data_IF_501713992894
#
_entry.id   IF_501713992894
#
_cell.length_a   1.000
_cell.length_b   1.000
_cell.length_c   1.000
_cell.angle_alpha   90.00
_cell.angle_beta   90.00
_cell.angle_gamma   90.00
#
_symmetry.space_group_name_H-M   'P 1'
#
loop_
_entity.id
_entity.type
_entity.pdbx_description
1 polymer ?
#
# COMPACT_ATOMS: atom_id res chain seq x y z
N UNK A 1 -29.44 30.56 22.98
CA UNK A 1 -28.59 29.85 23.67
C UNK A 1 -27.67 29.38 22.37
N UNK A 2 -26.40 30.12 22.27
CA UNK A 2 -25.16 29.53 20.94
C UNK A 2 -24.97 28.06 21.66
N UNK A 3 -25.71 27.00 20.55
CA UNK A 3 -25.24 25.87 20.77
C UNK A 3 -23.67 25.85 20.03
N UNK A 4 -22.70 25.89 21.16
CA UNK A 4 -21.33 25.75 20.46
C UNK A 4 -21.65 24.07 19.55
N UNK A 5 -21.94 24.44 18.33
CA UNK A 5 -21.27 23.51 17.70
C UNK A 5 -20.18 22.55 16.65
N UNK A 6 -18.89 22.58 17.65
CA UNK A 6 -17.38 22.05 17.63
C UNK A 6 -17.78 21.34 16.55
N UNK A 7 -17.52 21.83 15.18
CA UNK A 7 -16.96 20.99 13.62
C UNK A 7 -15.49 20.57 13.82
N UNK A 8 -15.66 19.10 13.80
CA UNK A 8 -14.07 18.27 14.10
C UNK A 8 -13.51 17.91 12.58
N UNK A 9 -12.59 18.05 11.95
CA UNK A 9 -12.00 16.99 10.98
C UNK A 9 -11.73 15.80 11.49
N UNK A 10 -12.19 14.63 10.57
CA UNK A 10 -12.60 13.29 11.34
C UNK A 10 -10.59 12.80 10.89
N UNK A 11 -10.30 12.13 11.83
CA UNK A 11 -8.84 11.68 11.26
C UNK A 11 -8.79 10.71 9.94
N UNK A 12 -9.90 10.09 9.19
CA UNK A 12 -9.90 9.01 8.64
C UNK A 12 -11.61 9.14 7.79
N UNK A 13 -11.01 9.12 6.60
CA UNK A 13 -12.70 9.46 5.67
C UNK A 13 -13.77 8.72 6.33
N UNK A 14 -14.54 9.31 6.09
CA UNK A 14 -15.50 8.79 6.62
C UNK A 14 -16.11 8.74 8.63
N UNK A 15 -14.81 8.60 8.79
CA UNK A 15 -15.01 8.65 10.25
C UNK A 15 -14.53 7.24 10.57
N UNK A 16 -14.35 6.35 10.01
CA UNK A 16 -13.80 4.95 9.81
C UNK A 16 -12.45 5.18 10.82
N UNK A 17 -12.65 3.70 11.51
CA UNK A 17 -12.01 3.29 12.78
C UNK A 17 -10.61 2.89 12.13
N UNK A 18 -10.14 2.89 10.91
CA UNK A 18 -9.03 2.19 10.12
C UNK A 18 -9.16 2.36 8.68
N UNK A 19 -7.68 3.03 7.99
CA UNK A 19 -7.86 2.83 6.65
C UNK A 19 -7.49 1.78 6.79
N UNK A 20 -7.52 0.29 5.50
CA UNK A 20 -7.52 -0.91 5.26
C UNK A 20 -7.12 -1.03 3.74
N UNK A 21 -5.61 -1.03 3.16
CA UNK A 21 -4.85 -1.41 2.25
C UNK A 21 -4.49 -2.79 2.29
N UNK A 22 -4.87 -3.39 0.66
CA UNK A 22 -3.13 -4.69 0.30
C UNK A 22 -2.34 -4.12 -0.85
N UNK A 23 -0.97 -4.21 0.06
CA UNK A 23 -0.04 -4.16 -0.69
C UNK A 23 0.81 -5.09 -1.72
N UNK A 24 0.96 -4.68 -2.77
CA UNK A 24 1.19 -6.20 -3.41
C UNK A 24 2.76 -5.90 -4.02
N UNK A 25 4.20 -6.31 -3.71
CA UNK A 25 4.99 -6.01 -4.65
C UNK A 25 5.07 -6.80 -5.71
N UNK A 26 5.71 -6.30 -6.39
CA UNK A 26 6.38 -7.09 -7.56
C UNK A 26 5.48 -7.29 -8.65
N UNK A 27 4.47 -6.04 -8.99
CA UNK A 27 3.83 -6.33 -9.87
C UNK A 27 4.75 -5.87 -11.92
N UNK A 28 5.34 -6.84 -11.57
CA UNK A 28 6.14 -6.35 -13.02
C UNK A 28 6.37 -7.24 -14.19
N UNK A 29 6.97 -6.86 -14.92
CA UNK A 29 6.94 -7.27 -17.00
C UNK A 29 8.18 -8.54 -16.49
N UNK A 30 7.56 -9.54 -16.05
CA UNK A 30 8.58 -10.48 -15.93
C UNK A 30 8.17 -12.31 -15.93
N UNK A 31 8.58 -12.96 -16.71
CA UNK A 31 7.97 -14.72 -17.03
C UNK A 31 9.25 -15.12 -16.30
N UNK A 32 9.25 -16.28 -15.50
CA UNK A 32 10.35 -17.26 -14.80
C UNK A 32 9.54 -18.76 -15.17
N UNK A 33 10.60 -19.31 -15.66
CA UNK A 33 10.19 -21.35 -15.43
C UNK A 33 10.27 -21.62 -14.65
N UNK A 34 9.02 -21.81 -14.11
CA UNK A 34 8.42 -22.59 -13.44
C UNK A 34 8.57 -24.11 -13.09
N UNK A 35 8.48 -24.85 -14.40
CA UNK A 35 8.70 -25.97 -14.07
C UNK A 35 10.18 -26.91 -14.69
N UNK A 36 10.88 -25.87 -14.65
CA UNK A 36 12.32 -26.08 -14.70
C UNK A 36 12.91 -26.78 -16.17
N UNK A 37 11.76 -26.40 -17.23
CA UNK A 37 12.27 -27.51 -18.65
C UNK A 37 13.05 -26.21 -19.15
N UNK A 38 13.48 -25.49 -18.65
CA UNK A 38 14.75 -24.61 -19.80
C UNK A 38 13.85 -23.53 -20.29
N UNK A 39 12.85 -23.20 -20.58
CA UNK A 39 12.13 -22.20 -21.33
C UNK A 39 11.49 -21.49 -20.77
N UNK A 40 10.79 -19.95 -20.90
CA UNK A 40 10.19 -19.17 -20.47
C UNK A 40 9.01 -19.11 -21.56
N UNK A 41 7.54 -19.34 -20.93
CA UNK A 41 6.35 -19.44 -21.83
C UNK A 41 5.23 -18.57 -21.02
N UNK A 42 4.13 -18.54 -21.58
CA UNK A 42 3.15 -17.38 -21.42
C UNK A 42 2.15 -18.20 -19.62
N UNK A 43 2.50 -19.62 -19.90
CA UNK A 43 2.19 -19.70 -18.80
C UNK A 43 2.82 -19.75 -17.34
N UNK A 44 3.91 -19.36 -17.48
CA UNK A 44 5.00 -19.12 -16.87
C UNK A 44 4.96 -17.75 -15.80
N UNK A 45 4.47 -16.62 -16.32
CA UNK A 45 4.27 -15.52 -15.37
C UNK A 45 3.77 -15.26 -14.18
N UNK A 46 4.57 -14.12 -13.73
CA UNK A 46 3.84 -13.17 -12.16
C UNK A 46 3.16 -11.79 -12.44
N UNK A 47 3.40 -10.90 -13.52
CA UNK A 47 2.83 -10.04 -13.48
C UNK A 47 1.75 -8.90 -14.67
N UNK A 48 2.82 -9.69 -15.90
CA UNK A 48 1.96 -9.48 -17.05
C UNK A 48 1.73 -11.00 -17.45
N UNK A 49 1.00 -11.32 -18.35
CA UNK A 49 0.47 -12.23 -19.30
C UNK A 49 -0.17 -11.89 -20.24
N UNK A 50 0.12 -12.61 -21.41
CA UNK A 50 -0.60 -12.89 -22.84
C UNK A 50 -1.69 -14.00 -22.84
N UNK A 51 -1.89 -14.83 -22.07
CA UNK A 51 -2.71 -15.81 -21.54
C UNK A 51 -3.01 -15.47 -20.24
N UNK A 52 -4.12 -14.91 -19.91
CA UNK A 52 -4.59 -14.68 -18.50
C UNK A 52 -5.09 -15.71 -17.52
N UNK A 53 -4.92 -16.83 -18.19
CA UNK A 53 -6.03 -17.97 -17.05
C UNK A 53 -4.46 -17.82 -16.51
N UNK A 54 -3.71 -17.94 -16.64
CA UNK A 54 -2.08 -18.61 -16.05
C UNK A 54 -1.30 -17.34 -15.01
N UNK A 55 -1.96 -15.90 -14.78
CA UNK A 55 -1.25 -15.15 -14.66
C UNK A 55 -1.51 -15.11 -12.78
N UNK A 56 -0.33 -14.58 -12.58
CA UNK A 56 -0.44 -14.20 -11.20
C UNK A 56 -1.30 -13.13 -10.73
N UNK A 57 -2.42 -12.28 -11.96
CA UNK A 57 -2.74 -11.47 -11.50
C UNK A 57 -4.20 -11.68 -11.93
N UNK A 58 -4.50 -12.69 -12.87
CA UNK A 58 -5.88 -13.20 -12.89
C UNK A 58 -5.67 -14.51 -11.60
N UNK A 59 -4.88 -14.63 -11.17
CA UNK A 59 -5.16 -15.79 -9.84
C UNK A 59 -5.72 -14.83 -8.83
N UNK A 60 -5.08 -13.39 -8.58
CA UNK A 60 -5.85 -12.68 -7.79
C UNK A 60 -7.26 -12.36 -7.81
N UNK A 61 -7.74 -11.87 -9.16
CA UNK A 61 -8.55 -11.61 -9.47
C UNK A 61 -9.35 -12.25 -9.02
N UNK A 62 -9.57 -13.64 -9.72
CA UNK A 62 -10.55 -15.33 -9.60
C UNK A 62 -10.31 -15.49 -7.75
N UNK A 63 -9.17 -15.58 -7.38
CA UNK A 63 -9.50 -16.06 -5.73
C UNK A 63 -9.57 -15.17 -4.80
N UNK A 64 -9.27 -14.21 -4.62
CA UNK A 64 -9.22 -13.33 -4.00
C UNK A 64 -10.28 -11.89 -4.03
N UNK A 65 -10.32 -11.36 -4.65
CA UNK A 65 -11.08 -9.82 -5.36
C UNK A 65 -12.37 -10.20 -5.48
N UNK A 66 -12.54 -11.33 -6.22
CA UNK A 66 -13.96 -12.46 -6.38
C UNK A 66 -15.01 -12.27 -5.00
N UNK A 67 -14.08 -12.80 -4.07
CA UNK A 67 -14.87 -12.63 -2.57
C UNK A 67 -14.99 -11.47 -2.18
N UNK A 68 -14.06 -10.34 -2.19
CA UNK A 68 -14.57 -9.26 -1.88
C UNK A 68 -14.18 -8.28 -2.55
N UNK A 69 -14.89 -8.01 -3.38
CA UNK A 69 -14.74 -6.68 -4.14
C UNK A 69 -14.54 -5.59 -3.86
N UNK A 70 -14.70 -4.90 -2.85
CA UNK A 70 -14.75 -3.87 -2.10
C UNK A 70 -13.37 -3.70 -1.75
N UNK A 71 -12.30 -4.41 -1.65
CA UNK A 71 -10.64 -4.77 -1.21
C UNK A 71 -10.22 -3.74 -2.53
N UNK A 72 -9.05 -3.08 -2.30
CA UNK A 72 -8.63 -1.73 -2.50
C UNK A 72 -7.23 -2.36 -2.37
N UNK A 73 -6.09 -2.24 -3.77
CA UNK A 73 -4.64 -2.82 -3.79
C UNK A 73 -4.01 -1.56 -4.16
N UNK A 74 -3.18 -1.57 -3.87
CA UNK A 74 -1.77 -0.54 -4.12
C UNK A 74 -0.35 -1.63 -4.65
N UNK A 75 -0.38 -1.89 -5.55
CA UNK A 75 0.82 -2.66 -6.88
C UNK A 75 2.08 -1.85 -6.76
N UNK A 76 3.04 -2.31 -5.92
CA UNK A 76 4.39 -1.39 -6.01
C UNK A 76 5.06 -2.27 -7.34
N UNK A 77 5.53 -1.81 -8.13
CA UNK A 77 5.90 -2.46 -9.76
C UNK A 77 7.21 -1.54 -9.63
N UNK A 78 8.20 -2.57 -10.43
CA UNK A 78 9.74 -2.22 -10.50
C UNK A 78 8.95 -1.53 -11.80
N UNK A 79 9.36 -0.97 -12.33
CA UNK A 79 9.38 0.05 -13.68
C UNK A 79 9.76 -0.27 -14.73
N UNK A 80 11.61 -0.77 -14.90
CA UNK A 80 12.75 -1.16 -15.82
C UNK A 80 12.45 -2.42 -15.92
N UNK A 81 13.98 -2.92 -16.38
CA UNK A 81 14.41 -4.59 -15.94
C UNK A 81 14.58 -5.09 -14.31
N UNK A 82 13.36 -5.57 -14.17
CA UNK A 82 13.75 -6.16 -12.72
C UNK A 82 14.84 -7.18 -12.91
N UNK A 83 15.49 -7.36 -12.41
CA UNK A 83 17.02 -7.81 -12.15
C UNK A 83 16.56 -9.32 -10.94
N UNK A 84 17.11 -10.65 -11.54
CA UNK A 84 16.90 -11.30 -10.73
C UNK A 84 18.14 -11.55 -9.63
N UNK A 85 17.70 -12.67 -8.54
CA UNK A 85 18.49 -12.36 -7.41
C UNK A 85 19.97 -13.02 -7.66
N UNK A 86 20.09 -14.44 -8.80
CA UNK A 86 21.34 -14.76 -9.40
C UNK A 86 21.70 -14.59 -10.32
N UNK A 87 22.76 -14.19 -10.28
CA UNK A 87 23.97 -13.99 -12.01
C UNK A 87 23.43 -15.37 -12.90
N UNK A 88 23.86 -16.09 -12.37
CA UNK A 88 23.97 -17.62 -13.22
C UNK A 88 22.99 -18.41 -12.90
N UNK A 89 21.87 -18.00 -12.86
CA UNK A 89 20.65 -18.55 -12.14
C UNK A 89 20.09 -20.20 -13.54
N UNK A 90 20.08 -21.39 -13.12
CA UNK A 90 19.54 -22.00 -13.66
C UNK A 90 18.08 -22.22 -13.98
N UNK A 91 17.56 -21.68 -13.45
CA UNK A 91 15.83 -21.18 -13.62
C UNK A 91 15.91 -19.98 -14.58
N UNK A 92 15.30 -20.33 -15.77
CA UNK A 92 15.49 -19.24 -17.05
C UNK A 92 13.64 -18.29 -15.95
N UNK A 93 14.77 -16.81 -16.71
CA UNK A 93 13.57 -15.82 -16.53
C UNK A 93 13.64 -14.81 -18.03
N UNK A 94 12.71 -13.88 -18.39
CA UNK A 94 12.55 -12.72 -18.71
C UNK A 94 11.87 -11.55 -18.31
N UNK A 95 12.71 -10.62 -18.18
CA UNK A 95 12.49 -9.52 -17.82
C UNK A 95 12.22 -8.24 -18.47
N UNK A 96 11.26 -7.62 -18.46
CA UNK A 96 11.38 -6.54 -19.69
C UNK A 96 10.77 -5.00 -18.81
N UNK A 97 11.05 -4.14 -19.44
CA UNK A 97 10.61 -2.79 -18.62
C UNK A 97 9.26 -2.80 -18.80
N UNK A 98 8.21 -2.36 -18.43
CA UNK A 98 6.78 -2.03 -18.53
C UNK A 98 5.94 -1.26 -19.34
N UNK A 99 7.25 -0.69 -20.36
CA UNK A 99 7.05 0.62 -21.49
C UNK A 99 7.59 -0.33 -22.63
N UNK A 100 7.89 -1.59 -22.59
CA UNK A 100 8.71 -1.93 -23.52
C UNK A 100 7.96 -2.53 -25.02
N UNK A 101 6.48 -2.75 -25.44
CA UNK A 101 5.84 -2.06 -26.39
C UNK A 101 4.60 -1.75 -26.27
N UNK A 102 3.47 -1.74 -26.96
CA UNK A 102 1.90 -1.06 -26.92
C UNK A 102 1.36 -2.39 -26.32
N UNK A 103 1.62 -3.47 -26.28
CA UNK A 103 0.91 -4.49 -25.16
C UNK A 103 0.84 -4.33 -24.11
N UNK A 104 2.02 -4.16 -23.58
CA UNK A 104 2.43 -4.20 -22.31
C UNK A 104 2.22 -2.70 -21.42
N UNK A 105 1.93 -2.05 -22.55
CA UNK A 105 1.83 -0.41 -21.91
C UNK A 105 0.17 -0.38 -22.15
N UNK A 106 -0.79 -1.10 -22.61
CA UNK A 106 -1.82 -1.21 -22.77
C UNK A 106 -2.49 -1.98 -21.61
N UNK A 107 -1.78 -3.32 -21.47
CA UNK A 107 -2.22 -3.90 -20.01
C UNK A 107 -2.09 -3.28 -18.53
N UNK A 108 -0.57 -2.87 -18.15
CA UNK A 108 -0.60 -1.65 -17.11
C UNK A 108 -1.35 -0.79 -16.87
N UNK A 109 -2.07 0.26 -18.01
CA UNK A 109 -3.11 0.75 -18.35
C UNK A 109 -4.35 0.26 -17.96
N UNK A 110 -4.73 -0.70 -18.36
CA UNK A 110 -6.07 -1.43 -18.16
C UNK A 110 -6.02 -1.22 -16.49
N UNK A 111 -4.83 -2.00 -15.70
CA UNK A 111 -4.71 -2.23 -14.25
C UNK A 111 -4.73 -0.71 -13.50
N UNK A 112 -4.13 0.22 -14.24
CA UNK A 112 -3.81 1.95 -13.59
C UNK A 112 -5.46 2.58 -13.56
N UNK A 113 -6.30 2.46 -15.08
CA UNK A 113 -7.54 2.80 -15.07
C UNK A 113 -8.32 2.82 -14.14
N UNK A 114 -8.16 1.42 -13.78
CA UNK A 114 -9.63 1.13 -12.69
C UNK A 114 -9.09 1.36 -10.53
N UNK A 115 -10.27 1.99 -10.86
CA UNK A 115 -10.35 2.08 -9.47
C UNK A 115 -10.39 2.04 -7.82
N UNK A 116 -9.83 0.51 -8.18
CA UNK A 116 -9.85 -0.30 -7.18
C UNK A 116 -7.99 -0.86 -6.99
N UNK A 117 -7.36 0.09 -8.15
CA UNK A 117 -5.81 -0.26 -8.08
C UNK A 117 -5.45 1.14 -8.10
N UNK A 118 -4.01 1.10 -7.58
CA UNK A 118 -2.76 1.67 -7.75
C UNK A 118 -1.73 1.03 -8.44
N UNK A 119 -1.09 1.73 -9.49
CA UNK A 119 0.24 1.12 -9.41
C UNK A 119 1.10 2.41 -8.89
N UNK A 120 1.93 2.09 -8.26
CA UNK A 120 3.04 2.87 -7.12
C UNK A 120 4.19 2.49 -7.90
N UNK A 121 5.86 3.33 -7.58
CA UNK A 121 6.79 2.73 -7.70
C UNK A 121 7.48 2.60 -6.70
N UNK A 122 8.24 1.30 -7.53
CA UNK A 122 9.17 0.25 -6.48
C UNK A 122 10.34 -0.20 -6.81
N UNK A 123 10.80 1.05 -7.38
CA UNK A 123 12.29 0.60 -8.19
C UNK A 123 12.29 0.78 -9.61
N UNK A 124 14.09 1.35 -9.87
CA UNK A 124 13.52 0.89 -11.70
C UNK A 124 14.29 -0.37 -11.89
N UNK A 125 14.99 -1.19 -11.34
CA UNK A 125 15.39 -2.48 -11.48
C UNK A 125 15.49 -3.16 -10.21
N UNK A 126 14.96 -2.63 -9.26
CA UNK A 126 14.72 -3.23 -7.72
C UNK A 126 16.12 -4.21 -7.18
N UNK A 127 17.11 -3.62 -7.75
CA UNK A 127 18.43 -4.12 -7.44
C UNK A 127 19.78 -4.79 -7.92
N UNK A 128 20.55 -5.00 -7.50
CA UNK A 128 22.07 -5.53 -8.19
C UNK A 128 21.96 -7.44 -7.83
N UNK A 129 22.08 -7.79 -8.68
CA UNK A 129 22.09 -9.58 -8.69
C UNK A 129 23.49 -9.49 -8.34
N UNK A 130 23.38 -11.16 -7.05
CA UNK A 130 24.57 -11.69 -6.61
C UNK A 130 24.84 -12.74 -7.46
N UNK A 131 26.11 -13.54 -6.61
CA UNK A 131 26.75 -14.83 -7.21
C UNK A 131 25.75 -16.47 -6.22
N UNK A 132 25.29 -15.51 -5.49
CA UNK A 132 24.16 -16.45 -4.46
C UNK A 132 23.03 -15.28 -4.20
N UNK A 133 21.61 -16.32 -3.57
CA UNK A 133 20.63 -15.00 -3.45
C UNK A 133 20.82 -14.16 -2.35
N UNK A 134 21.69 -14.81 -1.25
CA UNK A 134 21.95 -14.11 -0.41
C UNK A 134 23.00 -13.03 -0.55
N UNK A 135 23.66 -12.41 -1.41
CA UNK A 135 24.39 -11.90 -1.75
C UNK A 135 23.40 -10.63 -3.04
N UNK A 136 22.14 -10.61 -3.13
CA UNK A 136 21.44 -9.48 -3.76
C UNK A 136 21.31 -8.58 -2.73
N UNK A 137 21.66 -7.58 -3.77
CA UNK A 137 21.31 -6.37 -2.77
C UNK A 137 20.78 -5.52 -3.36
N UNK A 138 19.45 -4.52 -2.23
CA UNK A 138 18.02 -3.91 -2.72
C UNK A 138 18.90 -2.44 -3.82
N UNK A 139 17.61 -2.22 -4.45
CA UNK A 139 18.17 -0.91 -5.13
C UNK A 139 18.26 0.28 -4.20
N UNK A 140 17.85 0.72 -3.20
CA UNK A 140 18.00 2.14 -2.52
C UNK A 140 19.42 1.43 -1.63
N UNK A 141 20.33 0.14 -1.37
CA UNK A 141 21.39 0.13 -0.73
C UNK A 141 22.49 0.56 -1.80
N UNK A 142 22.45 0.33 -3.03
CA UNK A 142 23.27 0.17 -3.68
C UNK A 142 23.66 1.69 -4.52
N UNK A 143 23.48 3.20 -4.13
CA UNK A 143 23.33 4.02 -4.64
C UNK A 143 24.27 4.88 -3.61
N UNK A 144 25.42 5.50 -4.48
CA UNK A 144 26.67 5.58 -3.96
C UNK A 144 26.98 7.51 -3.42
N UNK A 145 25.73 8.01 -4.13
CA UNK A 145 25.77 9.30 -3.72
C UNK A 145 24.40 9.63 -4.15
N UNK A 146 23.35 10.74 -3.80
CA UNK A 146 22.29 11.57 -3.88
C UNK A 146 22.21 11.52 -5.45
N UNK A 147 22.96 12.15 -6.31
CA UNK A 147 22.86 12.59 -7.90
C UNK A 147 22.60 11.48 -8.13
N UNK A 148 23.34 9.74 -7.74
CA UNK A 148 23.53 8.96 -8.81
C UNK A 148 21.28 8.07 -8.43
N UNK A 149 21.63 8.43 -6.67
CA UNK A 149 19.98 8.20 -6.49
C UNK A 149 18.69 9.14 -7.53
N UNK A 150 19.20 10.11 -7.39
CA UNK A 150 17.99 11.10 -8.11
C UNK A 150 18.13 10.91 -9.44
N UNK A 151 19.04 10.85 -9.85
CA UNK A 151 18.61 10.51 -11.74
C UNK A 151 18.07 8.90 -12.37
N UNK A 152 18.59 7.69 -11.29
CA UNK A 152 18.15 6.59 -11.57
C UNK A 152 16.49 6.41 -11.24
N UNK A 153 16.40 6.98 -9.78
CA UNK A 153 14.57 7.75 -9.53
C UNK A 153 14.23 8.47 -11.07
N UNK A 154 14.54 9.59 -11.16
CA UNK A 154 13.88 9.93 -12.50
C UNK A 154 13.69 9.62 -13.66
N UNK A 155 15.04 8.39 -13.98
CA UNK A 155 14.53 7.72 -15.07
C UNK A 155 13.33 6.46 -14.92
N UNK A 156 13.63 5.83 -13.77
CA UNK A 156 12.62 5.26 -13.60
C UNK A 156 10.94 5.83 -14.36
N UNK A 157 11.18 7.04 -13.05
CA UNK A 157 9.61 7.88 -13.13
C UNK A 157 9.62 8.27 -14.47
N UNK A 158 10.18 8.79 -15.52
CA UNK A 158 9.86 8.56 -17.30
C UNK A 158 9.43 7.55 -17.96
N UNK A 159 9.72 6.46 -17.75
CA UNK A 159 9.44 4.86 -17.80
C UNK A 159 7.89 5.06 -17.35
N UNK A 160 7.10 4.91 -16.41
CA UNK A 160 6.26 5.35 -15.68
C UNK A 160 5.45 6.10 -16.21
N UNK A 161 6.21 7.47 -16.92
CA UNK A 161 5.20 8.42 -17.24
C UNK A 161 4.81 8.17 -18.57
N UNK A 162 5.76 7.68 -19.80
CA UNK A 162 5.52 6.72 -20.89
C UNK A 162 4.29 5.54 -20.94
N UNK A 163 3.90 4.70 -19.91
CA UNK A 163 2.79 3.89 -19.70
C UNK A 163 1.44 4.76 -19.52
N UNK A 164 1.44 5.85 -18.43
CA UNK A 164 0.82 6.38 -17.44
C UNK A 164 0.15 7.94 -18.23
N UNK A 165 1.24 8.51 -18.86
CA UNK A 165 0.60 9.90 -19.18
C UNK A 165 1.02 11.29 -17.95
N UNK A 166 1.59 10.39 -16.90
CA UNK A 166 2.00 11.01 -15.71
C UNK A 166 3.24 10.54 -14.74
N UNK A 167 3.87 11.14 -13.60
CA UNK A 167 4.36 10.56 -13.08
C UNK A 167 3.66 9.82 -11.20
N UNK A 168 4.49 9.07 -11.19
CA UNK A 168 4.27 8.13 -9.49
C UNK A 168 3.86 9.15 -8.68
N UNK A 169 3.04 9.00 -7.99
CA UNK A 169 2.61 9.90 -6.66
C UNK A 169 3.66 9.63 -5.54
N UNK A 170 3.84 7.97 -5.57
CA UNK A 170 4.37 7.24 -4.57
C UNK A 170 4.82 5.97 -4.61
N UNK A 171 5.30 5.52 -3.64
CA UNK A 171 5.97 3.97 -3.68
C UNK A 171 6.57 3.74 -2.41
N UNK A 172 7.81 2.63 -2.89
CA UNK A 172 8.39 1.47 -1.52
C UNK A 172 9.54 1.13 -1.29
N UNK A 173 10.44 1.25 -0.67
CA UNK A 173 11.13 0.59 -0.86
C UNK A 173 11.54 -0.78 -1.19
N UNK A 174 12.46 -1.35 -2.17
CA UNK A 174 12.71 -2.85 -2.22
C UNK A 174 13.21 -3.38 -1.02
N UNK A 175 12.47 -4.08 -0.88
CA UNK A 175 12.73 -5.20 0.65
C UNK A 175 12.85 -4.24 1.66
N UNK A 176 12.04 -2.90 2.03
CA UNK A 176 12.44 -2.11 2.81
C UNK A 176 14.01 -1.65 3.10
N UNK A 177 14.95 -2.21 2.32
CA UNK A 177 16.21 -1.80 2.22
C UNK A 177 16.31 -0.26 1.75
N UNK A 178 17.14 0.58 2.75
CA UNK A 178 17.61 1.31 2.43
C UNK A 178 19.16 2.12 2.96
N UNK A 179 19.96 2.89 2.41
CA UNK A 179 20.76 3.92 2.81
C UNK A 179 21.01 5.37 3.42
N UNK A 180 21.49 6.43 3.23
CA UNK A 180 21.81 7.48 3.90
C UNK A 180 21.43 8.78 2.94
N UNK A 181 21.14 7.92 1.57
CA UNK A 181 20.69 9.15 0.38
C UNK A 181 19.30 8.93 0.05
N UNK A 182 18.36 7.87 0.62
CA UNK A 182 17.32 7.16 0.01
C UNK A 182 16.28 8.43 0.61
N UNK A 183 16.20 8.66 1.40
CA UNK A 183 15.02 9.56 2.22
C UNK A 183 15.07 10.77 1.69
N UNK A 184 16.51 11.13 0.97
CA UNK A 184 16.47 12.73 0.47
C UNK A 184 16.43 12.55 -0.75
N UNK A 185 16.57 11.48 -1.46
CA UNK A 185 16.49 11.12 -2.67
C UNK A 185 14.55 10.95 -3.09
N UNK A 186 14.09 10.61 -2.77
CA UNK A 186 12.46 10.39 -2.25
C UNK A 186 11.85 11.79 -2.16
N UNK A 187 12.17 12.45 -1.01
CA UNK A 187 12.19 14.35 -0.93
C UNK A 187 12.02 14.72 -2.33
N UNK A 188 13.24 14.87 -2.64
CA UNK A 188 14.22 15.95 -4.08
C UNK A 188 13.23 15.44 -5.12
N UNK A 189 12.49 14.09 -5.41
CA UNK A 189 11.95 13.41 -6.57
C UNK A 189 10.64 13.87 -6.75
N UNK A 190 10.24 14.43 -5.78
CA UNK A 190 9.03 14.93 -4.89
C UNK A 190 7.65 14.35 -5.06
N UNK A 191 7.49 12.87 -4.51
CA UNK A 191 7.01 11.85 -4.29
C UNK A 191 5.95 12.72 -3.57
N UNK A 192 4.23 12.55 -2.89
CA UNK A 192 3.87 12.74 -2.46
C UNK A 192 3.60 11.85 -0.92
N UNK A 193 3.53 10.40 -1.58
CA UNK A 193 3.61 9.98 -0.03
C UNK A 193 4.77 8.72 -0.57
N UNK A 194 5.58 7.75 0.56
CA UNK A 194 6.14 6.64 0.48
C UNK A 194 6.11 5.35 1.38
N UNK A 195 6.40 4.31 1.76
CA UNK A 195 6.16 3.32 2.71
C UNK A 195 7.70 2.70 2.55
N UNK A 196 8.37 3.74 3.61
CA UNK A 196 9.61 3.51 3.89
C UNK A 196 10.00 1.90 4.86
N UNK A 197 9.19 1.36 5.69
CA UNK A 197 9.23 0.40 6.22
C UNK A 197 8.34 -0.63 6.94
N UNK A 198 8.57 -1.83 6.96
CA UNK A 198 7.53 -2.95 8.11
C UNK A 198 7.84 -2.66 9.46
N UNK A 199 6.69 -2.51 9.92
CA UNK A 199 6.83 -2.35 11.39
C UNK A 199 5.46 -3.89 11.63
N UNK A 200 6.16 -4.99 12.21
CA UNK A 200 6.71 -6.42 13.26
C UNK A 200 5.55 -6.54 13.97
N UNK A 201 5.42 -5.18 14.93
CA UNK A 201 4.23 -5.28 15.65
C UNK A 201 4.53 -4.57 16.63
N UNK A 202 3.66 -4.75 17.96
CA UNK A 202 3.82 -3.71 18.97
C UNK A 202 5.73 -3.77 20.04
N UNK A 203 5.73 -5.60 19.80
CA UNK A 203 6.82 -5.67 20.70
C UNK A 203 8.53 -5.34 20.09
N UNK A 204 8.07 -5.55 18.50
CA UNK A 204 9.75 -5.83 17.66
C UNK A 204 9.96 -4.79 17.05
N UNK A 205 10.49 -3.48 17.72
CA UNK A 205 10.96 -2.31 17.21
C UNK A 205 12.47 -2.55 16.13
N UNK A 206 12.72 -3.41 16.66
CA UNK A 206 14.15 -4.21 16.14
C UNK A 206 14.47 -3.96 14.67
N UNK A 207 13.56 -3.55 13.58
CA UNK A 207 13.40 -3.33 12.29
C UNK A 207 12.83 -2.28 11.72
N UNK A 208 12.88 -1.13 12.59
CA UNK A 208 12.85 0.11 12.23
C UNK A 208 13.55 0.58 11.40
N UNK A 209 13.98 0.30 10.15
CA UNK A 209 15.73 0.63 9.93
C UNK A 209 15.54 2.01 9.23
N UNK A 210 14.80 2.97 9.44
CA UNK A 210 14.67 4.27 8.99
C UNK A 210 13.81 5.14 10.16
N UNK A 211 14.46 6.22 10.83
CA UNK A 211 13.68 7.27 11.34
C UNK A 211 14.10 7.35 13.01
N UNK A 212 14.90 6.23 13.15
CA UNK A 212 15.36 6.48 14.77
C UNK A 212 14.37 5.79 15.38
N UNK A 213 14.64 5.71 16.41
CA UNK A 213 14.29 4.45 17.69
C UNK A 213 12.93 5.09 18.16
N UNK A 214 12.33 5.16 17.50
CA UNK A 214 10.75 5.45 17.84
C UNK A 214 10.14 3.93 19.23
N UNK A 215 10.36 4.49 20.26
CA UNK A 215 10.02 3.17 21.00
C UNK A 215 8.41 3.28 21.32
N UNK A 216 7.48 4.31 21.11
CA UNK A 216 6.27 4.50 20.50
C UNK A 216 5.39 3.71 19.74
N UNK A 217 4.79 2.42 20.50
CA UNK A 217 4.13 1.46 19.13
C UNK A 217 3.32 1.70 18.98
N UNK A 218 2.75 2.75 18.92
CA UNK A 218 1.32 3.80 18.80
C UNK A 218 2.07 4.78 17.44
N UNK A 219 2.76 5.49 17.53
CA UNK A 219 3.70 6.07 16.37
C UNK A 219 3.50 5.11 14.97
N UNK A 220 4.31 3.94 15.42
CA UNK A 220 4.82 2.98 14.79
C UNK A 220 3.90 2.68 13.77
N UNK A 221 2.20 2.92 13.82
CA UNK A 221 1.73 2.10 13.27
C UNK A 221 0.79 3.45 12.71
N UNK A 222 1.16 4.47 12.70
CA UNK A 222 0.27 5.71 12.21
C UNK A 222 1.05 6.36 11.16
N UNK A 223 0.53 7.38 10.65
CA UNK A 223 1.22 8.03 9.28
C UNK A 223 2.28 9.47 10.00
N UNK A 224 2.79 9.14 9.45
CA UNK A 224 4.58 10.34 9.91
C UNK A 224 4.15 11.01 8.28
N UNK A 225 5.74 12.23 8.44
CA UNK A 225 6.21 12.54 7.63
C UNK A 225 7.68 12.67 7.27
N UNK A 226 9.01 12.57 6.42
CA UNK A 226 9.87 13.10 6.13
C UNK A 226 10.07 14.19 5.50
N UNK A 227 11.67 14.69 5.50
CA UNK A 227 12.20 15.26 4.27
C UNK A 227 11.38 16.64 4.56
N UNK A 228 11.95 18.16 3.66
CA UNK A 228 11.46 18.97 3.74
C UNK A 228 9.71 19.30 3.11
N UNK A 229 9.86 18.60 2.27
CA UNK A 229 8.53 18.45 1.16
C UNK A 229 7.19 17.99 2.37
N UNK A 230 7.98 17.21 3.03
CA UNK A 230 6.54 16.04 4.54
C UNK A 230 5.97 15.47 3.40
N UNK A 231 6.92 14.23 3.04
CA UNK A 231 6.65 13.30 2.41
C UNK A 231 5.66 12.20 3.29
N UNK A 232 4.50 11.99 2.95
CA UNK A 232 3.44 11.17 3.83
C UNK A 232 3.96 9.80 4.06
N UNK A 233 4.31 9.48 5.32
CA UNK A 233 5.28 7.87 5.61
C UNK A 233 4.25 7.18 5.76
N UNK A 234 3.52 5.75 4.78
CA UNK A 234 2.51 5.57 5.45
C UNK A 234 3.19 3.69 5.47
N UNK A 235 3.60 2.85 6.71
CA UNK A 235 4.03 1.85 7.06
C UNK A 235 3.31 0.74 6.31
N UNK A 236 3.83 -0.38 6.65
CA UNK A 236 3.44 -1.99 6.85
C UNK A 236 3.06 -2.26 7.78
N UNK A 237 1.71 -2.64 8.39
CA UNK A 237 1.25 -3.04 9.63
C UNK A 237 1.55 -4.50 9.98
N UNK A 238 1.04 -5.22 9.27
CA UNK A 238 0.66 -6.48 8.92
C UNK A 238 1.22 -7.59 7.79
N UNK A 239 1.16 -8.68 8.41
CA UNK A 239 1.77 -9.78 7.04
C UNK A 239 0.69 -10.26 6.52
N UNK A 240 0.18 -10.55 4.91
CA UNK A 240 -0.76 -11.55 4.80
C UNK A 240 -0.80 -12.69 5.21
N UNK A 241 0.29 -13.84 5.67
CA UNK A 241 0.74 -15.07 6.17
C UNK A 241 0.42 -15.19 7.71
N UNK A 242 -0.34 -13.71 8.52
CA UNK A 242 -0.78 -14.15 9.48
C UNK A 242 -1.11 -15.31 10.18
N UNK A 243 -1.83 -15.92 9.53
CA UNK A 243 -2.87 -16.68 10.03
C UNK A 243 -2.54 -18.40 9.02
N UNK A 244 -1.71 -18.46 8.21
CA UNK A 244 -0.69 -19.37 7.16
C UNK A 244 -0.99 -20.78 8.08
N UNK A 245 -0.49 -20.87 9.00
CA UNK A 245 0.30 -22.11 9.58
C UNK A 245 -0.46 -22.68 10.56
N UNK A 246 -1.63 -20.85 10.97
CA UNK A 246 -2.83 -21.70 12.10
C UNK A 246 -4.14 -21.97 10.85
N UNK A 247 -4.40 -22.16 9.77
CA UNK A 247 -5.16 -22.01 9.22
C UNK A 247 -4.73 -23.55 7.96
N UNK A 248 -3.81 -23.91 8.23
CA UNK A 248 -2.95 -25.07 7.43
C UNK A 248 -3.55 -26.21 7.29
N UNK A 249 -4.32 -27.24 6.69
CA UNK A 249 -5.14 -28.36 6.64
C UNK A 249 -3.99 -29.92 7.13
N UNK A 250 -2.70 -29.22 7.11
CA UNK A 250 -1.63 -30.09 6.69
C UNK A 250 -0.52 -29.53 7.85
N UNK A 251 -0.92 -29.36 9.52
CA UNK A 251 -0.29 -28.72 10.40
C UNK A 251 1.32 -29.60 10.32
N UNK A 252 2.14 -29.07 10.82
CA UNK A 252 3.50 -29.38 10.75
C UNK A 252 3.76 -29.94 12.46
N UNK A 253 3.06 -31.04 12.79
CA UNK A 253 3.02 -31.35 14.29
C UNK A 253 4.18 -32.50 14.09
N UNK A 254 5.27 -32.83 13.04
CA UNK A 254 6.68 -33.75 13.40
C UNK A 254 7.32 -32.59 14.70
N UNK A 255 7.12 -31.28 14.47
CA UNK A 255 8.09 -30.57 15.81
C UNK A 255 7.09 -30.07 16.73
N UNK A 256 7.46 -29.87 17.96
CA UNK A 256 7.33 -29.56 19.32
C UNK A 256 6.50 -28.15 19.10
N UNK A 257 7.00 -26.92 18.48
CA UNK A 257 6.20 -26.17 18.25
C UNK A 257 5.58 -25.94 16.81
N UNK A 258 5.49 -26.79 16.49
CA UNK A 258 3.88 -27.19 15.52
C UNK A 258 3.07 -28.33 16.32
N UNK A 259 3.35 -28.87 16.59
CA UNK A 259 1.98 -29.76 17.79
C UNK A 259 1.54 -28.74 18.65
N UNK A 260 2.44 -28.23 19.78
CA UNK A 260 2.05 -26.57 20.63
C UNK A 260 1.30 -25.52 19.86
N UNK A 261 1.44 -25.33 18.31
CA UNK A 261 0.33 -24.56 17.69
C UNK A 261 -0.46 -25.25 17.36
N UNK A 262 -0.72 -26.41 17.28
CA UNK A 262 -1.65 -27.36 16.56
C UNK A 262 -2.82 -27.25 17.79
N UNK A 263 -2.52 -27.70 18.86
CA UNK A 263 -3.28 -28.36 19.81
C UNK A 263 -3.70 -26.64 20.45
N UNK A 264 -2.77 -25.68 20.29
CA UNK A 264 -3.86 -24.54 21.09
C UNK A 264 -3.96 -23.11 19.78
N UNK A 265 -4.12 -24.01 18.95
CA UNK A 265 -4.88 -22.61 17.89
C UNK A 265 -5.85 -22.17 17.70
N UNK A 266 -6.56 -22.25 18.38
CA UNK A 266 -7.75 -21.19 18.42
C UNK A 266 -7.26 -20.22 19.63
N UNK A 267 -5.97 -20.61 20.59
CA UNK A 267 -5.29 -19.40 21.54
C UNK A 267 -4.65 -18.23 20.67
N UNK A 268 -4.19 -19.05 19.27
CA UNK A 268 -3.27 -18.26 18.47
C UNK A 268 -3.82 -17.43 17.70
N UNK A 269 -4.76 -17.95 16.81
CA UNK A 269 -5.53 -17.34 16.09
C UNK A 269 -6.22 -16.63 16.76
N UNK A 270 -7.00 -16.31 18.14
CA UNK A 270 -7.50 -15.11 19.06
C UNK A 270 -6.26 -14.45 19.16
N UNK A 271 -5.01 -14.15 19.28
CA UNK A 271 -3.99 -13.89 19.40
C UNK A 271 -3.61 -12.77 18.23
N UNK A 272 -3.46 -13.28 17.22
CA UNK A 272 -3.34 -13.06 15.94
C UNK A 272 -4.63 -11.96 15.94
N UNK A 273 -5.71 -11.97 15.88
CA UNK A 273 -7.05 -11.00 15.69
C UNK A 273 -6.81 -10.23 16.86
N UNK A 274 -6.07 -10.10 17.73
CA UNK A 274 -5.69 -8.97 18.79
C UNK A 274 -5.26 -7.86 17.94
N UNK A 275 -3.78 -7.99 16.83
CA UNK A 275 -3.35 -7.31 16.65
C UNK A 275 -4.16 -5.95 15.53
N UNK A 276 -5.01 -6.54 14.64
CA UNK A 276 -5.99 -6.35 14.07
C UNK A 276 -6.96 -5.79 14.51
N UNK A 277 -7.56 -5.76 15.88
CA UNK A 277 -8.62 -5.00 16.61
C UNK A 277 -7.77 -3.96 17.25
N UNK A 278 -6.40 -4.23 17.81
CA UNK A 278 -5.63 -2.97 18.43
C UNK A 278 -5.53 -1.90 17.70
N UNK A 279 -5.05 -2.08 16.02
CA UNK A 279 -5.04 -1.09 15.06
C UNK A 279 -6.70 -0.36 15.16
N UNK A 280 -7.90 -1.09 14.68
CA UNK A 280 -8.90 -1.06 14.65
C UNK A 280 -9.52 0.05 15.86
N UNK A 281 -9.15 -0.45 17.41
CA UNK A 281 -9.41 0.50 18.88
C UNK A 281 -8.53 1.60 18.45
N UNK A 282 -7.55 2.00 18.47
CA UNK A 282 -6.58 2.82 17.98
C UNK A 282 -6.10 3.96 16.93
N UNK A 283 -7.42 3.79 15.91
CA UNK A 283 -7.94 4.43 14.76
C UNK A 283 -6.30 4.48 14.06
N UNK A 284 -5.69 2.90 13.61
CA UNK A 284 -4.56 3.37 13.40
C UNK A 284 -4.33 2.56 12.04
N UNK A 285 -3.33 2.30 10.85
CA UNK A 285 -3.50 1.89 9.87
C UNK A 285 -3.25 0.09 9.83
N UNK A 286 -4.50 -0.24 9.06
CA UNK A 286 -4.07 -1.54 8.60
C UNK A 286 -3.50 -1.64 6.85
N UNK A 287 -1.96 -2.29 6.61
CA UNK A 287 -1.78 -2.31 5.33
C UNK A 287 -1.06 -3.39 5.24
N UNK A 288 -1.71 -4.52 4.89
CA UNK A 288 -1.47 -5.76 4.68
C UNK A 288 -0.32 -6.15 3.23
N UNK A 289 0.83 -6.36 4.06
CA UNK A 289 1.75 -7.09 2.95
C UNK A 289 1.91 -8.31 2.46
N UNK A 290 1.78 -8.51 1.29
CA UNK A 290 1.78 -9.75 -0.26
C UNK A 290 3.03 -9.68 -1.21
N UNK A 291 3.25 -10.48 -2.15
CA UNK A 291 4.17 -10.46 -3.13
C UNK A 291 3.24 -11.26 -4.23
N UNK A 292 3.66 -10.98 -5.45
CA UNK A 292 2.77 -11.28 -6.66
C UNK A 292 3.59 -12.48 -7.62
N UNK A 293 4.40 -12.95 -7.30
CA UNK A 293 5.85 -13.28 -8.16
C UNK A 293 5.42 -14.87 -7.80
N UNK A 294 4.83 -15.91 -8.53
CA UNK A 294 5.17 -17.28 -8.52
C UNK A 294 6.31 -18.16 -8.09
N UNK A 295 7.30 -17.43 -8.46
CA UNK A 295 8.59 -18.08 -7.98
C UNK A 295 9.71 -16.98 -8.02
N UNK A 296 10.75 -17.07 -7.56
CA UNK A 296 12.28 -16.32 -7.85
C UNK A 296 13.01 -17.36 -9.10
N UNK A 297 14.46 -16.64 -9.36
CA UNK A 297 15.19 -17.59 -10.31
C UNK A 297 16.31 -18.14 -9.41
N UNK A 298 16.04 -18.15 -8.00
CA UNK A 298 16.79 -18.92 -6.87
C UNK A 298 15.86 -20.03 -6.59
N UNK A 299 14.62 -20.28 -7.24
CA UNK A 299 13.37 -21.46 -7.20
C UNK A 299 12.69 -21.42 -6.01
N UNK A 300 12.72 -20.33 -5.04
CA UNK A 300 12.19 -20.22 -3.92
C UNK A 300 10.99 -19.27 -4.19
N UNK A 301 9.70 -18.85 -3.71
CA UNK A 301 8.95 -17.83 -3.50
C UNK A 301 8.91 -17.31 -2.12
N UNK A 302 9.05 -15.55 -3.00
CA UNK A 302 8.86 -15.14 -1.72
C UNK A 302 7.53 -15.01 -0.05
N UNK A 303 7.57 -14.66 0.61
CA UNK A 303 7.23 -15.04 1.73
C UNK A 303 6.77 -13.19 2.59
N UNK A 304 5.57 -12.37 2.84
CA UNK A 304 4.73 -13.47 2.32
C UNK A 304 4.12 -13.20 1.17
N UNK A 305 3.10 -14.28 0.34
CA UNK A 305 2.51 -14.30 -1.09
C UNK A 305 1.12 -14.83 -1.15
N UNK A 306 0.76 -14.04 -2.05
CA UNK A 306 -1.00 -14.17 -2.50
C UNK A 306 -0.98 -15.58 -2.60
N UNK A 307 -0.24 -16.46 -3.54
CA UNK A 307 -0.82 -17.59 -3.40
C UNK A 307 -0.73 -19.13 -2.19
N UNK A 308 0.42 -18.76 -1.43
CA UNK A 308 0.56 -19.45 0.20
C UNK A 308 -0.45 -18.95 0.97
N UNK A 309 -0.85 -17.40 1.09
CA UNK A 309 -1.46 -16.81 2.24
C UNK A 309 -3.12 -16.54 1.72
N UNK A 310 -3.56 -17.30 0.44
CA UNK A 310 -4.94 -16.96 0.24
C UNK A 310 -5.79 -17.56 1.05
N UNK A 311 -5.95 -18.36 1.98
CA UNK A 311 -6.49 -18.51 3.44
C UNK A 311 -6.77 -17.36 4.21
N UNK A 312 -5.09 -16.82 4.27
CA UNK A 312 -4.73 -16.07 5.70
C UNK A 312 -5.79 -14.51 5.11
N UNK A 313 -5.63 -14.35 4.28
CA UNK A 313 -6.08 -13.28 3.60
C UNK A 313 -7.85 -12.90 3.12
N UNK A 314 -8.05 -14.24 3.03
CA UNK A 314 -9.73 -14.43 3.22
C UNK A 314 -10.14 -14.62 5.02
N UNK A 315 -9.24 -15.11 5.73
CA UNK A 315 -9.58 -15.21 6.92
C UNK A 315 -9.67 -13.80 7.43
N UNK A 316 -8.15 -12.50 7.17
CA UNK A 316 -8.14 -11.21 7.85
C UNK A 316 -9.67 -10.19 7.00
N UNK A 317 -9.89 -10.20 5.65
CA UNK A 317 -10.66 -10.06 5.03
C UNK A 317 -12.47 -10.27 5.58
N UNK A 318 -12.81 -11.23 5.86
CA UNK A 318 -13.65 -11.59 6.66
C UNK A 318 -14.05 -11.49 7.99
N UNK A 319 -12.87 -10.92 8.62
CA UNK A 319 -12.83 -10.41 10.06
C UNK A 319 -13.11 -9.20 10.12
N UNK A 320 -12.45 -8.48 8.87
CA UNK A 320 -12.76 -6.86 9.03
C UNK A 320 -14.33 -6.57 7.92
N UNK A 321 -14.53 -7.69 7.56
CA UNK A 321 -15.93 -7.97 6.90
C UNK A 321 -16.74 -7.14 8.02
N UNK A 322 -17.88 -5.71 7.98
CA UNK A 322 -18.59 -5.17 8.84
C UNK A 322 -17.62 -3.87 9.85
N UNK A 323 -16.62 -3.98 10.00
CA UNK A 323 -15.96 -3.56 10.73
C UNK A 323 -16.47 -1.51 10.28
N UNK A 324 -16.07 -0.90 11.13
CA UNK A 324 -16.18 0.59 10.45
C UNK A 324 -14.59 0.66 9.69
N UNK A 325 -14.33 0.36 8.56
CA UNK A 325 -13.45 0.07 7.76
C UNK A 325 -13.17 1.54 6.49
N UNK A 326 -11.96 1.87 6.40
CA UNK A 326 -12.13 2.63 5.07
C UNK A 326 -11.41 1.76 4.40
N UNK A 327 -11.62 1.27 2.88
CA UNK A 327 -10.55 0.46 2.08
C UNK A 327 -10.35 1.42 1.13
N UNK A 328 -9.20 1.86 1.04
CA UNK A 328 -8.61 2.47 0.12
C UNK A 328 -7.25 1.93 -0.36
N UNK A 329 -6.70 2.83 -1.54
CA UNK A 329 -5.40 2.83 -2.08
C UNK A 329 -4.31 3.93 -1.12
N UNK A 330 -3.03 3.63 -1.61
CA UNK A 330 -2.42 4.44 -0.34
C UNK A 330 -2.50 5.79 -1.18
N UNK A 331 -2.63 6.36 -2.17
CA UNK A 331 -2.81 7.58 -3.02
C UNK A 331 -4.02 8.40 -2.24
N UNK A 332 -5.34 7.53 -2.39
CA UNK A 332 -6.05 7.95 -1.24
C UNK A 332 -5.99 8.30 -0.15
N UNK A 333 -5.43 7.56 0.72
CA UNK A 333 -4.83 7.68 1.74
C UNK A 333 -3.52 8.88 1.95
N UNK A 334 -3.16 8.87 1.30
CA UNK A 334 -2.16 10.18 1.24
C UNK A 334 -2.60 11.61 0.94
N UNK A 335 -3.63 11.21 -0.31
CA UNK A 335 -4.41 12.70 -0.60
C UNK A 335 -5.60 13.13 0.61
N UNK A 336 -6.02 11.86 1.38
CA UNK A 336 -7.03 12.31 2.56
C UNK A 336 -6.35 12.87 3.85
N UNK A 337 -5.11 12.42 4.01
CA UNK A 337 -4.37 12.98 4.87
C UNK A 337 -3.33 14.55 4.66
N UNK A 338 -3.26 15.33 3.63
CA UNK A 338 -2.69 15.96 2.84
C UNK A 338 -4.09 17.18 3.17
N UNK A 339 -5.03 17.18 2.82
CA UNK A 339 -6.05 17.54 2.75
C UNK A 339 -6.27 18.01 4.16
N UNK A 340 -6.44 17.22 5.06
CA UNK A 340 -6.72 17.22 6.37
C UNK A 340 -6.13 17.72 7.46
N UNK A 341 -4.40 17.64 6.78
CA UNK A 341 -3.42 18.42 7.85
C UNK A 341 -3.08 20.15 6.82
N UNK A 342 -3.60 20.11 5.91
CA UNK A 342 -3.69 21.39 5.08
C UNK A 342 -5.12 22.19 5.09
N UNK A 343 -5.82 21.90 5.82
CA UNK A 343 -7.42 23.02 5.80
C UNK A 343 -8.15 22.90 7.42
N UNK A 344 -8.10 24.13 7.44
CA UNK A 344 -8.42 24.58 8.64
C UNK A 344 -10.19 24.78 8.46
N UNK A 345 -10.71 24.85 9.56
CA UNK A 345 -12.33 25.39 9.44
C UNK A 345 -12.43 25.82 10.31
N UNK A 346 -12.98 27.46 9.74
CA UNK A 346 -13.26 28.50 10.50
C UNK A 346 -14.88 28.66 10.32
N UNK A 347 -15.32 28.82 12.02
CA UNK A 347 -16.42 29.15 11.88
C UNK A 347 -16.96 30.52 11.94
N UNK A 348 -18.10 30.86 11.15
CA UNK A 348 -18.35 32.30 10.59
C UNK A 348 -19.33 33.01 11.76
N UNK A 349 -20.19 31.69 12.21
CA UNK A 349 -21.40 31.59 12.88
C UNK A 349 -22.67 31.77 12.34
N UNK A 350 -24.01 31.28 12.74
CA UNK A 350 -25.01 31.33 12.15
C UNK A 350 -25.08 30.02 11.44
N UNK A 351 -24.53 28.85 11.61
CA UNK A 351 -24.60 27.79 11.17
C UNK A 351 -23.47 27.73 9.82
N UNK A 352 -22.30 28.74 9.70
CA UNK A 352 -21.66 29.02 8.64
C UNK A 352 -20.48 28.77 9.02
N UNK A 353 -19.53 27.90 7.95
CA UNK A 353 -18.24 28.14 7.96
C UNK A 353 -17.57 28.24 6.75
N UNK A 354 -16.21 28.13 6.86
CA UNK A 354 -15.56 28.55 5.50
C UNK A 354 -14.38 27.74 5.25
N UNK A 355 -13.47 26.77 5.05
CA UNK A 355 -11.96 26.10 4.81
C UNK A 355 -11.41 26.64 4.75
N UNK A 356 -10.56 27.60 5.49
CA UNK A 356 -8.37 27.43 4.84
C UNK A 356 -8.00 26.73 4.32
N UNK A 357 -7.36 26.53 3.00
CA UNK A 357 -6.85 25.64 2.59
C UNK A 357 -5.56 25.47 1.77
N UNK A 358 -4.64 25.25 1.65
CA UNK A 358 -3.29 24.97 1.20
C UNK A 358 -3.40 23.94 -0.13
N UNK A 359 -3.46 24.64 -1.14
CA UNK A 359 -3.68 23.72 -2.20
C UNK A 359 -2.47 22.86 -2.65
N UNK A 360 -2.12 21.93 -3.20
CA UNK A 360 -1.39 20.62 -3.95
C UNK A 360 -1.80 20.05 -5.22
N UNK A 361 -0.93 20.41 -6.25
CA UNK A 361 -1.53 19.62 -7.77
C UNK A 361 -1.11 17.81 -7.21
N UNK A 362 -2.18 17.17 -8.26
CA UNK A 362 -2.08 15.67 -8.11
C UNK A 362 -2.59 15.11 -6.84
N UNK A 363 -3.02 15.71 -6.52
CA UNK A 363 -4.16 14.89 -5.00
C UNK A 363 -5.34 13.91 -6.32
N UNK A 364 -5.65 12.82 -5.41
CA UNK A 364 -6.63 12.00 -6.03
C UNK A 364 -8.28 13.10 -5.90
N UNK A 365 -8.18 13.39 -4.32
CA UNK A 365 -9.98 13.73 -4.17
C UNK A 365 -9.12 14.73 -3.36
N UNK A 366 -10.04 16.05 -3.48
CA UNK A 366 -9.88 17.11 -2.81
C UNK A 366 -11.44 17.06 -1.89
N UNK A 367 -11.34 16.87 -1.05
CA UNK A 367 -12.28 16.03 0.03
C UNK A 367 -11.72 16.29 1.25
N UNK A 368 -12.60 16.32 2.72
CA UNK A 368 -12.23 15.98 3.78
C UNK A 368 -13.86 15.29 4.77
N UNK A 369 -13.48 14.62 5.63
CA UNK A 369 -14.73 14.47 6.27
C UNK A 369 -14.59 14.85 7.78
N UNK A 370 -15.96 15.53 7.52
CA UNK A 370 -15.99 16.88 9.09
C UNK A 370 -17.23 15.63 9.99
N UNK A 371 -17.09 16.05 11.07
CA UNK A 371 -18.40 15.96 12.21
C UNK A 371 -19.05 16.95 12.62
N UNK A 372 -20.30 16.97 12.96
CA UNK A 372 -21.32 17.91 13.14
C UNK A 372 -22.25 17.24 14.06
N UNK A 373 -22.20 17.61 14.94
CA UNK A 373 -23.23 17.26 15.96
C UNK A 373 -24.81 17.41 15.92
N UNK A 374 -25.69 17.32 15.56
CA UNK A 374 -26.93 17.81 15.46
C UNK A 374 -27.09 18.29 14.10
N UNK A 375 -26.17 18.22 13.14
CA UNK A 375 -27.00 18.87 11.61
C UNK A 375 -27.35 17.46 10.86
N UNK A 376 -28.46 17.23 10.20
CA UNK A 376 -28.77 16.87 8.77
C UNK A 376 -28.14 17.13 7.70
N UNK A 377 -27.58 17.96 7.01
CA UNK A 377 -27.22 18.24 5.78
C UNK A 377 -26.58 19.48 5.97
N UNK A 378 -25.81 19.53 5.08
CA UNK A 378 -24.30 20.78 4.54
C UNK A 378 -24.95 20.83 2.94
N UNK A 379 -24.99 22.42 3.21
CA UNK A 379 -24.99 23.16 1.83
C UNK A 379 -23.21 23.74 1.57
N UNK A 380 -22.86 22.89 0.47
CA UNK A 380 -21.35 23.55 -0.09
C UNK A 380 -21.63 24.87 -0.48
N UNK A 381 -20.63 25.43 -1.19
CA UNK A 381 -20.81 26.87 -2.25
C UNK A 381 -20.88 26.74 -3.33
N UNK A 382 -20.39 24.92 -4.01
CA UNK A 382 -21.33 25.33 -5.21
C UNK A 382 -22.42 24.26 -4.91
N UNK A 383 -23.29 24.30 -3.88
CA UNK A 383 -24.99 23.78 -4.28
C UNK A 383 -25.31 22.55 -4.32
N UNK A 384 -26.06 22.11 -3.54
CA UNK A 384 -26.05 20.97 -3.48
C UNK A 384 -26.24 20.72 -2.25
N UNK A 385 -27.52 19.80 -1.61
CA UNK A 385 -27.46 19.42 0.08
C UNK A 385 -26.47 17.94 0.19
N UNK A 386 -25.47 18.15 0.86
CA UNK A 386 -24.61 16.59 1.63
C UNK A 386 -25.37 15.98 2.67
N UNK A 387 -26.22 15.17 2.81
CA UNK A 387 -26.29 14.50 4.12
C UNK A 387 -25.48 13.51 4.35
N UNK A 388 -25.09 13.66 5.44
CA UNK A 388 -24.35 12.93 6.33
C UNK A 388 -25.23 11.82 7.52
N UNK A 389 -24.08 10.77 7.70
CA UNK A 389 -24.45 9.63 8.36
C UNK A 389 -23.66 9.92 9.67
N UNK A 390 -24.71 9.51 10.90
CA UNK A 390 -24.26 9.89 11.90
C UNK A 390 -23.62 11.43 12.53
N UNK A 391 -24.03 12.11 11.75
CA UNK A 391 -23.40 13.87 12.20
C UNK A 391 -22.35 13.87 11.39
N UNK A 392 -21.26 12.71 10.37
CA UNK A 392 -20.64 12.71 9.84
C UNK A 392 -20.72 13.03 8.12
N UNK A 393 -20.11 14.28 7.68
CA UNK A 393 -20.19 14.34 6.16
C UNK A 393 -18.68 14.49 5.84
N UNK A 394 -19.24 13.61 4.29
CA UNK A 394 -18.02 13.95 3.36
C UNK A 394 -18.23 14.94 2.66
N UNK A 395 -17.20 16.39 2.55
CA UNK A 395 -16.93 17.52 1.91
C UNK A 395 -16.27 17.84 0.98
N UNK A 396 -16.28 18.68 -0.22
CA UNK A 396 -15.14 18.69 -1.00
C UNK A 396 -14.69 20.13 -0.04
N UNK A 397 -13.85 20.63 -0.69
CA UNK A 397 -12.73 21.73 -0.41
C UNK A 397 -12.29 22.43 -1.11
N UNK A 398 -13.50 23.67 -1.08
CA UNK A 398 -14.04 24.75 -2.07
C UNK A 398 -14.13 26.52 -1.37
N UNK A 399 -13.77 26.92 -2.53
CA UNK A 399 -13.88 28.33 -2.34
C UNK A 399 -15.43 28.92 -1.41
N UNK A 400 -15.32 29.93 -0.83
CA UNK A 400 -17.04 30.48 -0.35
C UNK A 400 -17.33 29.44 1.25
N UNK A 401 -18.55 29.76 1.47
CA UNK A 401 -18.92 29.58 2.84
C UNK A 401 -20.00 28.30 2.68
N UNK A 402 -19.89 27.45 3.60
CA UNK A 402 -20.46 26.26 4.01
C UNK A 402 -21.64 26.39 5.22
N UNK A 403 -23.09 25.54 4.68
CA UNK A 403 -23.85 26.20 5.55
C UNK A 403 -24.73 24.84 6.85
N UNK A 404 -24.39 24.94 7.60
CA UNK A 404 -25.38 23.47 7.87
C UNK A 404 -26.55 23.46 8.76
N UNK A 405 -27.67 22.50 8.54
CA UNK A 405 -28.70 22.51 9.58
C UNK A 405 -29.28 21.30 9.57
#
# INVERSE_FOLDING_TARGET
MSVNTNIEICKWYNNSSSPVMLFIDDLANVWVDLNGNGKVDLEEDWGYAKNEENSSFTFLNKKLLKLFPYIKITFFTPVGIRVGMIENSSIKSISKMINCDEETKKFFKTIYDNPKFEIAYHGTTHGKVGDKSDDFVQEWEIFKDLDEAVDTINYGKEIYKDVFGKHPKGGKYCGYESNEYSDESIDKTGFLWWCRYYNRGIVDNKNCSIGGKDTNSITNFDIKTFGENKVIDIPTTLDGEMFKDLLSLNPNINTLKGLVKFIFRRYFIYREIKKIDYLLKNNLIISIQEHISPARDDGRRQTPNIFDDLDSLIYIFNFLKGKNAWYCTCIELASYVYNRENSRIVEDGGNKFHIEYKDRDGLEHKNISIKIEGARYILPPSGGAITGNAGVFNIPIQNGYYEYC
#
